data_IF_157498291499
#
_entry.id   IF_157498291499
#
_cell.length_a   1.000
_cell.length_b   1.000
_cell.length_c   1.000
_cell.angle_alpha   90.00
_cell.angle_beta   90.00
_cell.angle_gamma   90.00
#
_symmetry.space_group_name_H-M   'P 1'
#
loop_
_entity.id
_entity.type
_entity.pdbx_description
1 polymer ?
#
# COMPACT_ATOMS: atom_id res chain seq x y z
N UNK A 1 -32.35 12.64 36.24
CA UNK A 1 -32.42 12.79 35.06
C UNK A 1 -31.44 13.75 34.53
N UNK A 2 -30.86 14.49 34.78
CA UNK A 2 -30.00 15.70 34.23
C UNK A 2 -27.97 14.77 34.26
N UNK A 3 -28.60 13.89 35.04
CA UNK A 3 -26.94 13.19 35.06
C UNK A 3 -26.80 11.91 34.74
N UNK A 4 -27.98 11.36 34.44
CA UNK A 4 -27.86 9.86 33.57
C UNK A 4 -27.74 10.77 32.32
N UNK A 5 -28.35 11.58 31.58
CA UNK A 5 -28.02 12.10 30.10
C UNK A 5 -26.59 12.99 29.77
N UNK A 6 -25.80 13.39 31.06
CA UNK A 6 -24.55 13.75 31.06
C UNK A 6 -23.25 12.70 30.83
N UNK A 7 -24.07 11.07 31.43
CA UNK A 7 -23.43 10.14 30.52
C UNK A 7 -23.11 9.39 29.82
N UNK A 8 -24.50 9.45 29.22
CA UNK A 8 -24.85 9.04 27.44
C UNK A 8 -24.25 10.12 26.98
N UNK A 9 -23.78 11.00 26.84
CA UNK A 9 -22.93 11.96 25.63
C UNK A 9 -21.52 12.13 25.89
N UNK A 10 -20.94 11.41 27.38
CA UNK A 10 -19.39 10.77 27.20
C UNK A 10 -19.31 10.17 26.39
N UNK A 11 -20.10 8.39 26.39
CA UNK A 11 -20.24 7.73 25.41
C UNK A 11 -20.16 7.62 24.11
N UNK A 12 -20.85 8.59 23.66
CA UNK A 12 -20.90 8.54 22.26
C UNK A 12 -19.76 9.71 21.24
N UNK A 13 -18.79 10.85 22.20
CA UNK A 13 -17.89 11.25 21.77
C UNK A 13 -16.78 10.29 21.80
N UNK A 14 -17.02 9.32 22.20
CA UNK A 14 -15.43 8.47 22.72
C UNK A 14 -15.24 7.39 21.25
N UNK A 15 -16.52 6.84 20.65
CA UNK A 15 -16.56 5.75 19.73
C UNK A 15 -15.86 6.59 17.77
N UNK A 16 -15.98 8.01 17.93
CA UNK A 16 -15.67 9.05 16.69
C UNK A 16 -13.91 8.86 16.44
N UNK A 17 -13.43 8.46 17.16
CA UNK A 17 -11.81 8.76 17.31
C UNK A 17 -11.48 7.03 16.93
N UNK A 18 -11.94 6.01 15.84
CA UNK A 18 -11.66 5.06 15.52
C UNK A 18 -11.53 4.98 14.14
N UNK A 19 -11.45 5.99 13.51
CA UNK A 19 -11.55 6.30 12.27
C UNK A 19 -10.70 7.02 11.57
N UNK A 20 -9.83 7.14 12.14
CA UNK A 20 -8.10 7.58 11.77
C UNK A 20 -8.04 6.58 10.88
N UNK A 21 -7.95 6.12 9.76
CA UNK A 21 -6.98 5.54 9.10
C UNK A 21 -6.03 6.24 8.92
N UNK A 22 -5.00 6.11 9.39
CA UNK A 22 -3.44 6.90 9.71
C UNK A 22 -3.13 6.46 8.04
N UNK A 23 -3.35 7.52 7.27
CA UNK A 23 -2.27 8.03 6.32
C UNK A 23 -1.19 8.33 6.87
N UNK A 24 -0.11 6.90 7.01
CA UNK A 24 1.14 7.08 7.04
C UNK A 24 1.69 7.88 6.08
N UNK A 25 1.69 9.54 6.31
CA UNK A 25 2.57 9.86 5.40
C UNK A 25 4.01 10.09 5.86
N UNK A 26 4.38 9.69 7.10
CA UNK A 26 5.63 9.88 7.42
C UNK A 26 6.31 8.11 7.32
N UNK A 27 7.34 7.91 6.45
CA UNK A 27 8.08 6.74 6.93
C UNK A 27 8.86 6.62 8.44
N UNK A 28 8.48 5.48 8.99
CA UNK A 28 9.08 4.87 10.33
C UNK A 28 10.12 4.64 10.27
N UNK A 29 11.08 4.83 8.79
CA UNK A 29 12.07 4.33 8.65
C UNK A 29 13.37 5.56 7.57
N UNK A 30 12.42 6.54 7.80
CA UNK A 30 12.73 7.79 7.01
C UNK A 30 13.19 7.58 5.19
N UNK A 31 13.92 7.91 4.74
CA UNK A 31 13.16 7.89 3.34
C UNK A 31 14.05 6.69 2.73
N UNK A 32 13.12 6.31 2.09
CA UNK A 32 13.24 5.14 1.10
C UNK A 32 14.93 5.34 -0.15
N UNK A 33 16.00 4.67 0.51
CA UNK A 33 17.53 4.73 0.07
C UNK A 33 16.89 3.75 -1.35
N UNK A 34 17.14 4.15 -2.47
CA UNK A 34 17.28 3.96 -3.55
C UNK A 34 18.66 2.98 -3.86
N UNK A 35 19.22 1.96 -2.74
CA UNK A 35 20.12 2.16 -2.54
C UNK A 35 20.54 0.86 -2.92
N UNK A 36 19.97 0.32 -4.07
CA UNK A 36 20.41 -1.18 -5.39
C UNK A 36 19.68 -0.52 -6.57
N UNK A 37 20.05 -0.53 -7.48
CA UNK A 37 19.60 -0.59 -9.28
C UNK A 37 17.70 -1.47 -9.19
N UNK A 38 18.15 -2.31 -8.77
CA UNK A 38 16.31 -3.16 -8.83
C UNK A 38 15.46 -2.34 -7.82
N UNK A 39 15.88 -2.15 -6.74
CA UNK A 39 14.61 -1.31 -5.78
C UNK A 39 14.40 0.46 -7.05
N UNK A 40 15.41 0.74 -7.57
CA UNK A 40 15.10 1.97 -8.65
C UNK A 40 14.41 1.24 -9.71
N UNK A 41 14.62 0.50 -10.26
CA UNK A 41 13.68 0.23 -11.85
C UNK A 41 12.51 -0.54 -11.18
N UNK A 42 11.99 -0.90 -10.05
CA UNK A 42 11.13 -1.55 -9.43
C UNK A 42 10.12 -0.36 -9.42
N UNK A 43 11.11 0.69 -9.08
CA UNK A 43 9.99 2.25 -8.06
C UNK A 43 9.74 2.61 -9.51
N UNK A 44 10.27 2.74 -10.97
CA UNK A 44 9.80 3.23 -11.91
C UNK A 44 8.60 2.02 -12.21
N UNK A 45 8.55 1.14 -12.48
CA UNK A 45 7.34 0.25 -12.90
C UNK A 45 6.25 0.55 -11.86
N UNK A 46 6.71 0.90 -10.71
CA UNK A 46 5.45 0.97 -9.86
C UNK A 46 4.85 2.55 -9.70
N UNK A 47 5.27 3.36 -10.38
CA UNK A 47 4.90 4.60 -10.87
C UNK A 47 4.81 4.58 -11.90
N UNK A 48 4.80 4.11 -13.08
CA UNK A 48 4.19 3.94 -14.32
C UNK A 48 2.82 2.77 -14.34
N UNK A 49 3.21 1.99 -13.54
CA UNK A 49 1.28 0.94 -13.92
C UNK A 49 0.60 0.77 -12.42
N UNK A 50 1.20 1.23 -11.51
CA UNK A 50 0.51 1.04 -10.22
C UNK A 50 0.60 2.43 -9.01
N UNK A 51 1.09 3.01 -9.20
CA UNK A 51 0.54 4.72 -8.64
C UNK A 51 -0.74 5.33 -8.91
N UNK A 52 -1.16 5.02 -10.18
CA UNK A 52 -2.53 5.67 -10.23
C UNK A 52 -3.74 5.18 -9.78
N UNK A 53 -3.71 3.98 -9.00
CA UNK A 53 -4.72 2.99 -8.11
C UNK A 53 -4.29 3.21 -6.40
N UNK A 54 -2.87 2.75 -6.32
CA UNK A 54 -2.16 2.37 -5.13
C UNK A 54 -1.23 3.59 -4.59
N UNK A 55 -1.70 4.64 -4.75
CA UNK A 55 -1.00 6.22 -5.00
C UNK A 55 0.15 6.16 -3.41
N UNK A 56 1.22 6.15 -4.28
CA UNK A 56 2.72 5.87 -3.25
C UNK A 56 2.36 5.06 -2.34
N UNK A 57 1.93 3.40 -2.66
CA UNK A 57 1.25 2.41 -2.16
C UNK A 57 0.87 2.43 -0.79
N UNK A 58 0.11 3.97 -0.54
CA UNK A 58 -1.18 3.86 0.10
C UNK A 58 -2.78 3.34 -0.37
N UNK A 59 -3.77 3.74 0.45
CA UNK A 59 -5.00 3.36 -0.23
C UNK A 59 -5.07 4.52 -0.90
N UNK A 60 -6.03 4.00 -2.39
CA UNK A 60 -6.64 5.04 -2.95
C UNK A 60 -8.18 3.99 -3.47
N UNK A 61 -7.53 4.11 -4.97
CA UNK A 61 -8.61 3.09 -5.80
C UNK A 61 -8.70 1.51 -5.41
N UNK A 62 -7.34 1.23 -5.05
CA UNK A 62 -6.62 0.30 -4.82
C UNK A 62 -6.60 -0.20 -3.38
N UNK A 63 -6.57 -0.98 -2.69
CA UNK A 63 -5.59 -1.01 -1.72
C UNK A 63 -4.64 -0.41 -1.11
N UNK A 64 -4.13 -0.50 0.44
CA UNK A 64 -2.82 0.23 0.50
C UNK A 64 -1.67 -1.85 0.34
N UNK A 65 -0.58 -1.07 -0.20
CA UNK A 65 0.02 -2.40 -0.47
C UNK A 65 1.57 -2.27 0.32
N UNK A 66 1.95 -1.27 1.42
CA UNK A 66 2.89 -0.42 1.84
C UNK A 66 2.56 -1.48 3.83
N UNK A 67 1.56 -1.77 3.81
CA UNK A 67 1.01 -2.18 5.05
C UNK A 67 1.06 -3.46 5.12
N UNK A 68 0.80 -4.67 4.07
CA UNK A 68 0.50 -5.62 4.31
C UNK A 68 1.24 -6.93 3.74
N UNK A 69 2.58 -7.55 4.33
CA UNK A 69 3.18 -9.00 4.44
C UNK A 69 2.83 -9.90 3.47
N UNK A 70 2.20 -9.32 2.28
CA UNK A 70 1.71 -10.88 0.90
C UNK A 70 3.46 -11.07 0.44
N UNK A 71 3.11 -12.50 0.12
CA UNK A 71 4.32 -13.36 -0.14
C UNK A 71 4.37 -12.83 -1.53
N UNK A 72 5.95 -12.96 -2.03
CA UNK A 72 5.98 -12.79 -2.88
C UNK A 72 5.55 -13.44 -4.15
N UNK A 73 4.98 -14.92 -4.56
CA UNK A 73 4.68 -15.88 -5.13
C UNK A 73 2.79 -14.99 -5.36
N UNK A 74 2.32 -14.63 -4.18
CA UNK A 74 1.48 -13.86 -4.14
C UNK A 74 0.76 -12.55 -5.14
N UNK A 75 1.51 -11.64 -5.00
CA UNK A 75 1.89 -10.71 -5.67
C UNK A 75 1.97 -10.33 -6.63
N UNK A 76 2.86 -11.68 -7.51
CA UNK A 76 3.30 -12.17 -9.02
C UNK A 76 1.94 -12.66 -9.49
N UNK A 77 1.25 -13.26 -8.76
CA UNK A 77 0.06 -13.91 -9.29
C UNK A 77 -1.17 -13.14 -9.35
N UNK A 78 -1.45 -12.23 -8.39
CA UNK A 78 -1.98 -10.72 -8.56
C UNK A 78 -1.95 -9.58 -9.48
N UNK A 79 -0.45 -9.95 -10.18
CA UNK A 79 -0.04 -8.59 -10.81
C UNK A 79 -0.40 -9.49 -12.44
N UNK A 80 -0.09 -10.77 -12.45
CA UNK A 80 -0.58 -11.67 -13.90
C UNK A 80 -1.74 -11.90 -13.75
N UNK A 81 -2.54 -12.03 -13.12
CA UNK A 81 -4.50 -12.52 -13.53
C UNK A 81 -4.69 -11.23 -13.07
N UNK A 82 -4.65 -10.11 -12.15
CA UNK A 82 -5.39 -8.93 -11.91
C UNK A 82 -6.34 -9.69 -10.56
N UNK A 83 -7.61 -8.88 -10.06
CA UNK A 83 -8.67 -9.25 -9.38
C UNK A 83 -9.63 -8.37 -9.33
N UNK A 84 -11.13 -8.23 -9.86
CA UNK A 84 -11.96 -7.11 -9.41
C UNK A 84 -11.44 -6.27 -10.74
N UNK A 85 -11.50 -5.12 -10.18
CA UNK A 85 -11.10 -3.63 -11.08
C UNK A 85 -9.42 -3.50 -11.56
N UNK A 86 -8.33 -4.62 -10.61
CA UNK A 86 -6.73 -4.78 -11.14
C UNK A 86 -6.94 -5.37 -11.94
N UNK A 87 -6.12 -4.79 -12.85
CA UNK A 87 -6.01 -4.83 -14.52
C UNK A 87 -4.64 -6.48 -14.17
N UNK A 88 -4.63 -7.23 -15.19
CA UNK A 88 -3.50 -8.06 -15.31
C UNK A 88 -2.50 -7.40 -16.03
N UNK A 89 -1.41 -7.78 -16.26
CA UNK A 89 -0.02 -7.11 -16.59
C UNK A 89 1.03 -8.19 -17.44
N UNK A 90 0.87 -8.48 -18.60
CA UNK A 90 1.34 -9.84 -19.31
C UNK A 90 2.68 -9.56 -19.17
N UNK A 91 3.69 -10.65 -19.89
CA UNK A 91 5.12 -10.37 -19.68
C UNK A 91 6.10 -9.09 -21.14
N UNK A 92 4.60 -8.66 -21.70
CA UNK A 92 4.99 -7.89 -22.62
C UNK A 92 5.32 -6.47 -22.30
N UNK A 93 4.35 -6.01 -21.12
CA UNK A 93 3.86 -5.01 -20.43
C UNK A 93 4.90 -4.71 -19.02
N UNK A 94 5.28 -6.07 -18.81
CA UNK A 94 6.02 -6.28 -17.00
C UNK A 94 6.64 -7.42 -17.65
N UNK A 95 7.60 -7.48 -17.92
CA UNK A 95 8.46 -8.63 -17.93
C UNK A 95 8.80 -9.46 -16.58
N UNK A 96 9.34 -10.61 -16.52
CA UNK A 96 9.89 -11.29 -15.30
C UNK A 96 10.67 -10.67 -14.56
N UNK A 97 11.95 -10.11 -14.83
CA UNK A 97 12.50 -9.08 -14.66
C UNK A 97 12.07 -8.11 -13.88
N UNK A 98 11.86 -7.56 -14.99
CA UNK A 98 10.64 -6.48 -14.09
C UNK A 98 9.84 -6.30 -12.82
N UNK A 99 8.75 -7.21 -13.22
CA UNK A 99 8.24 -7.85 -12.08
C UNK A 99 9.10 -8.47 -10.59
N UNK A 100 10.10 -8.80 -11.09
CA UNK A 100 11.53 -9.39 -9.59
C UNK A 100 11.46 -7.73 -9.41
N UNK A 101 12.06 -6.95 -9.91
CA UNK A 101 12.34 -5.98 -9.39
C UNK A 101 10.90 -5.43 -8.65
N UNK A 102 9.72 -5.27 -9.09
CA UNK A 102 8.23 -4.30 -8.46
C UNK A 102 8.61 -4.98 -7.29
N UNK A 103 8.59 -6.40 -7.59
CA UNK A 103 8.44 -7.23 -5.78
C UNK A 103 9.20 -6.50 -5.07
N UNK A 104 10.48 -6.51 -5.21
CA UNK A 104 11.67 -6.23 -4.46
C UNK A 104 11.58 -4.74 -3.81
N UNK A 105 10.99 -3.65 -4.69
CA UNK A 105 10.35 -2.57 -4.86
C UNK A 105 9.90 -2.15 -3.33
N UNK A 106 8.18 -3.04 -3.54
CA UNK A 106 7.02 -3.52 -3.12
C UNK A 106 7.73 -3.93 -1.16
N UNK A 107 8.59 -4.83 -0.89
CA UNK A 107 9.47 -5.63 0.06
C UNK A 107 10.02 -4.35 1.02
N UNK A 108 10.51 -3.06 0.20
CA UNK A 108 11.60 -2.51 0.62
C UNK A 108 10.10 -0.89 1.16
N UNK A 109 9.54 -1.03 0.46
CA UNK A 109 8.22 0.29 0.55
C UNK A 109 7.20 0.08 2.05
N UNK A 110 7.27 -1.37 1.81
CA UNK A 110 6.41 -1.95 3.50
C UNK A 110 7.61 -1.61 4.70
N UNK A 111 9.43 -1.82 4.44
CA UNK A 111 9.68 -1.57 5.48
C UNK A 111 9.85 0.21 5.89
N UNK A 112 9.54 0.69 4.88
CA UNK A 112 9.60 2.08 5.03
C UNK A 112 8.12 2.71 5.81
N UNK A 113 7.40 2.65 4.80
CA UNK A 113 5.89 2.85 5.15
C UNK A 113 5.11 2.08 6.36
#
# INVERSE_FOLDING_TARGET
MIRTALLISIITIASVALSCSARRSEPIAGPLLLSSPEIAEGRKIFMDHCHQCHPGGEAGLGPSLNNKPLPAFAIRTQVRHGFGAMPAFYENEISETELDSLVTYLKALRQHG
#
